data_IF_413759850796
#
_entry.id   IF_413759850796
#
_cell.length_a   1.000
_cell.length_b   1.000
_cell.length_c   1.000
_cell.angle_alpha   90.00
_cell.angle_beta   90.00
_cell.angle_gamma   90.00
#
_symmetry.space_group_name_H-M   'P 1'
#
loop_
_entity.id
_entity.type
_entity.pdbx_description
1 polymer ?
#
# COMPACT_ATOMS: atom_id res chain seq x y z
N UNK A 1 -2.96 22.35 -46.08
CA UNK A 1 -3.09 22.88 -44.48
C UNK A 1 -3.95 22.16 -43.55
N UNK A 2 -3.52 21.04 -43.49
CA UNK A 2 -4.16 20.22 -42.07
C UNK A 2 -3.18 18.72 -41.84
N UNK A 3 -1.61 18.88 -41.45
CA UNK A 3 -0.85 18.10 -41.77
C UNK A 3 -0.31 18.42 -39.98
N UNK A 4 -0.38 19.54 -39.47
CA UNK A 4 0.45 19.48 -38.23
C UNK A 4 -0.40 20.01 -36.97
N UNK A 5 -1.69 19.51 -36.93
CA UNK A 5 -2.55 19.84 -35.64
C UNK A 5 -2.57 18.53 -34.86
N UNK A 6 -2.39 17.59 -35.14
CA UNK A 6 -1.69 15.74 -34.65
C UNK A 6 -0.74 15.39 -33.75
N UNK A 7 0.58 16.47 -33.79
CA UNK A 7 1.94 16.14 -32.91
C UNK A 7 1.78 17.24 -32.00
N UNK A 8 0.78 17.62 -31.47
CA UNK A 8 0.97 18.77 -30.13
C UNK A 8 -0.02 17.81 -29.02
N UNK A 9 -0.73 16.52 -28.73
CA UNK A 9 -1.53 15.93 -27.85
C UNK A 9 -0.26 14.92 -27.69
N UNK A 10 0.66 14.52 -27.64
CA UNK A 10 1.27 13.58 -27.29
C UNK A 10 2.08 14.18 -26.52
N UNK A 11 2.63 15.61 -26.19
CA UNK A 11 3.58 16.19 -25.30
C UNK A 11 3.24 16.50 -24.08
N UNK A 12 1.73 16.33 -23.86
CA UNK A 12 1.87 16.71 -22.67
C UNK A 12 1.13 15.65 -21.89
N UNK A 13 1.70 14.33 -21.91
CA UNK A 13 1.34 13.24 -20.93
C UNK A 13 2.95 12.64 -20.47
N UNK A 14 3.89 13.48 -20.61
CA UNK A 14 4.82 13.26 -20.13
C UNK A 14 5.32 13.54 -18.83
N UNK A 15 4.04 13.52 -17.80
CA UNK A 15 4.59 14.19 -16.53
C UNK A 15 4.25 13.33 -15.26
N UNK A 16 3.98 11.90 -15.49
CA UNK A 16 3.86 11.42 -14.20
C UNK A 16 4.08 9.59 -14.75
N UNK A 17 5.71 9.55 -14.30
CA UNK A 17 5.84 8.16 -14.78
C UNK A 17 5.05 7.30 -13.80
N UNK A 18 4.06 6.61 -14.08
CA UNK A 18 3.52 5.81 -13.17
C UNK A 18 4.69 4.49 -12.69
N UNK A 19 4.27 4.81 -11.28
CA UNK A 19 5.67 3.41 -10.67
C UNK A 19 4.79 2.28 -11.00
N UNK A 20 4.76 1.85 -12.44
CA UNK A 20 4.15 0.37 -12.64
C UNK A 20 5.04 -0.93 -11.91
N UNK A 21 4.25 -1.65 -11.31
CA UNK A 21 4.95 -2.83 -10.38
C UNK A 21 6.43 -2.91 -10.24
N UNK A 22 6.80 -2.04 -9.66
CA UNK A 22 8.31 -2.09 -8.89
C UNK A 22 8.33 -3.35 -8.14
N UNK A 23 7.06 -3.93 -7.20
CA UNK A 23 8.35 -4.93 -6.64
C UNK A 23 8.78 -6.33 -7.58
N UNK A 24 8.18 -6.29 -9.45
CA UNK A 24 8.80 -7.03 -9.59
C UNK A 24 10.38 -7.16 -9.61
N UNK A 25 11.07 -6.07 -9.37
CA UNK A 25 12.17 -5.87 -9.11
C UNK A 25 12.54 -6.66 -7.91
N UNK A 26 12.07 -6.90 -7.34
CA UNK A 26 12.45 -7.56 -5.86
C UNK A 26 12.82 -9.10 -6.23
N UNK A 27 14.21 -9.10 -5.56
CA UNK A 27 14.18 -10.69 -5.31
C UNK A 27 13.28 -11.56 -4.29
N UNK A 28 13.18 -12.20 -4.50
CA UNK A 28 12.11 -13.61 -4.18
C UNK A 28 12.13 -13.80 -2.59
N UNK A 29 13.88 -14.21 -2.36
CA UNK A 29 14.51 -14.42 -0.89
C UNK A 29 13.98 -13.07 0.01
N UNK A 30 13.48 -11.90 -0.73
CA UNK A 30 13.51 -10.77 0.64
C UNK A 30 12.58 -10.83 1.57
N UNK A 31 12.95 -10.56 3.04
CA UNK A 31 11.71 -10.33 3.59
C UNK A 31 10.84 -9.47 3.85
N UNK A 32 9.77 -9.48 3.45
CA UNK A 32 9.03 -8.37 3.61
C UNK A 32 8.81 -7.00 4.50
N UNK A 33 9.29 -7.54 5.76
CA UNK A 33 9.53 -6.93 6.63
C UNK A 33 10.46 -5.83 6.53
N UNK A 34 11.64 -6.41 5.53
CA UNK A 34 12.74 -5.70 5.01
C UNK A 34 12.30 -4.37 3.95
N UNK A 35 11.28 -4.45 3.90
CA UNK A 35 10.73 -3.36 2.34
C UNK A 35 10.44 -2.13 3.23
N UNK A 36 10.65 -1.09 2.38
CA UNK A 36 10.32 0.47 2.29
C UNK A 36 9.00 0.39 1.57
N UNK A 37 7.72 0.16 1.86
CA UNK A 37 6.50 0.46 1.64
C UNK A 37 5.47 1.29 1.34
N UNK A 38 5.29 1.81 0.40
CA UNK A 38 4.48 3.29 0.42
C UNK A 38 2.85 2.61 0.58
N UNK A 39 2.37 3.70 1.45
CA UNK A 39 0.97 3.19 2.32
C UNK A 39 -0.18 4.01 2.35
N UNK A 40 -1.25 4.43 2.24
CA UNK A 40 -2.28 5.05 1.99
C UNK A 40 -2.84 5.16 3.30
N UNK A 41 -3.03 5.81 4.69
CA UNK A 41 -3.69 6.14 5.54
C UNK A 41 -5.05 6.38 4.90
N UNK A 42 -5.94 5.89 6.21
CA UNK A 42 -7.44 5.70 5.36
C UNK A 42 -8.01 6.03 3.86
N UNK A 43 -7.48 4.95 3.37
CA UNK A 43 -7.02 4.91 1.74
C UNK A 43 -8.54 5.14 1.04
N UNK A 44 -9.65 4.63 1.19
CA UNK A 44 -10.68 4.91 0.93
C UNK A 44 -11.72 5.85 0.19
N UNK A 45 -11.33 7.57 1.18
CA UNK A 45 -11.73 8.64 1.35
C UNK A 45 -11.07 8.85 -0.23
N UNK A 46 -10.17 8.54 -0.99
CA UNK A 46 -10.49 9.90 -2.33
C UNK A 46 -11.48 8.98 -3.56
N UNK A 47 -12.48 7.83 -3.08
CA UNK A 47 -13.71 7.25 -3.43
C UNK A 47 -14.52 8.15 -3.72
N UNK A 48 -14.74 9.12 -2.74
CA UNK A 48 -15.67 10.05 -2.87
C UNK A 48 -16.37 9.57 -1.21
N UNK A 49 -17.79 10.17 -1.21
CA UNK A 49 -18.24 10.38 -0.25
C UNK A 49 -20.03 9.62 -0.20
N UNK A 50 -20.51 8.66 0.78
CA UNK A 50 -21.66 8.26 0.83
C UNK A 50 -23.13 9.46 1.20
N UNK A 51 -23.59 8.45 1.44
CA UNK A 51 -24.79 9.90 1.31
C UNK A 51 -25.40 10.28 2.85
N UNK A 52 -26.24 10.98 2.98
CA UNK A 52 -26.59 11.20 3.97
C UNK A 52 -25.82 12.38 4.77
N UNK A 53 -26.37 12.81 6.26
CA UNK A 53 -25.58 14.18 6.30
C UNK A 53 -23.97 13.89 6.79
N UNK A 54 -23.47 13.17 7.33
CA UNK A 54 -22.65 12.84 7.59
C UNK A 54 -21.36 12.77 6.24
N UNK A 55 -21.74 12.38 5.32
CA UNK A 55 -20.79 12.35 3.93
C UNK A 55 -21.06 14.06 3.32
N UNK A 56 -21.99 14.56 3.66
CA UNK A 56 -21.83 15.82 3.44
C UNK A 56 -20.27 16.72 3.91
N UNK A 57 -19.97 15.73 4.86
CA UNK A 57 -18.87 16.87 5.79
C UNK A 57 -17.75 16.45 5.53
N UNK A 58 -17.98 15.00 4.70
CA UNK A 58 -16.80 14.58 4.27
C UNK A 58 -15.14 15.34 4.03
N UNK A 59 -15.16 16.33 2.88
CA UNK A 59 -14.22 17.15 2.85
C UNK A 59 -13.55 17.83 3.09
N UNK A 60 -14.35 18.48 4.21
CA UNK A 60 -13.99 19.24 5.22
C UNK A 60 -13.85 18.37 6.40
N UNK A 61 -13.83 17.33 6.48
CA UNK A 61 -13.25 16.43 8.33
C UNK A 61 -12.69 15.47 8.16
N UNK A 62 -13.24 14.49 6.83
CA UNK A 62 -12.58 13.29 6.61
C UNK A 62 -11.78 12.70 5.33
N UNK A 63 -11.50 13.81 4.57
CA UNK A 63 -10.29 13.40 3.14
C UNK A 63 -8.54 13.68 3.84
N UNK A 64 -8.71 12.60 3.83
CA UNK A 64 -7.15 11.56 3.96
C UNK A 64 -6.34 11.76 2.79
N UNK A 65 -6.63 11.25 1.30
CA UNK A 65 -6.70 10.91 -0.18
C UNK A 65 -7.56 11.53 -0.99
N UNK A 66 -7.00 12.46 -2.11
CA UNK A 66 -7.57 12.91 -3.07
C UNK A 66 -7.69 11.44 -4.46
N UNK A 67 -6.98 10.49 -4.09
CA UNK A 67 -6.91 9.42 -5.45
C UNK A 67 -7.73 8.05 -5.06
N UNK A 68 -8.91 7.56 -5.42
CA UNK A 68 -9.19 6.19 -5.72
C UNK A 68 -8.03 4.97 -5.19
N UNK A 69 -7.93 4.16 -4.90
CA UNK A 69 -7.91 2.75 -4.27
C UNK A 69 -6.93 2.53 -6.02
N UNK A 70 -7.67 2.26 -6.77
CA UNK A 70 -6.72 2.13 -8.09
C UNK A 70 -5.85 3.22 -8.70
N UNK A 71 -6.63 4.61 -8.73
CA UNK A 71 -5.34 5.27 -8.62
C UNK A 71 -4.07 5.68 -7.61
N UNK A 72 -4.18 5.18 -6.39
CA UNK A 72 -3.30 4.53 -5.54
C UNK A 72 -2.59 3.63 -5.81
N UNK A 73 -2.70 2.94 -6.66
CA UNK A 73 -1.92 1.50 -7.19
C UNK A 73 -1.28 1.71 -8.46
N UNK A 74 -2.23 2.87 -8.89
CA UNK A 74 -0.78 2.94 -10.11
C UNK A 74 0.21 4.10 -9.61
N UNK A 75 0.13 5.15 -8.35
CA UNK A 75 1.00 5.52 -8.17
C UNK A 75 2.42 4.60 -7.32
N UNK A 76 1.80 3.57 -7.22
CA UNK A 76 2.76 2.92 -6.94
C UNK A 76 2.88 2.55 -5.48
N UNK A 77 1.93 2.61 -4.84
CA UNK A 77 1.02 2.83 -3.16
C UNK A 77 0.95 0.59 -3.32
N UNK A 78 1.72 0.28 -1.94
CA UNK A 78 0.88 -0.87 -2.00
C UNK A 78 0.99 -1.70 -0.84
N UNK A 79 0.50 -0.99 0.34
CA UNK A 79 -0.39 -0.83 2.00
C UNK A 79 -1.41 0.35 1.53
N UNK A 80 -2.75 -0.30 1.72
CA UNK A 80 -3.33 0.49 2.59
C UNK A 80 -4.33 -0.18 3.59
N UNK A 81 -4.58 1.14 4.22
CA UNK A 81 -5.03 1.35 5.46
C UNK A 81 -6.84 1.25 5.20
N UNK A 82 -7.72 0.53 5.41
CA UNK A 82 -8.67 0.12 5.36
C UNK A 82 -9.77 -0.35 6.69
N UNK A 83 -10.77 0.88 6.52
CA UNK A 83 -11.67 1.12 7.77
C UNK A 83 -13.33 0.60 7.97
N UNK A 84 -13.21 -1.10 7.68
CA UNK A 84 -14.51 -1.50 7.48
C UNK A 84 -16.00 -1.04 8.64
N UNK A 85 -16.77 -0.59 8.32
CA UNK A 85 -17.73 -0.25 9.51
C UNK A 85 -19.13 -0.90 8.93
N UNK A 86 -20.18 -1.72 9.48
CA UNK A 86 -21.13 -2.60 9.55
C UNK A 86 -22.81 -2.10 9.25
N UNK A 87 -22.96 -2.73 7.89
CA UNK A 87 -24.05 -1.80 7.21
C UNK A 87 -25.03 -3.08 7.02
N UNK A 88 -26.48 -2.52 6.48
CA UNK A 88 -27.14 -4.03 6.52
C UNK A 88 -26.75 -4.52 4.95
N UNK A 89 -26.48 -5.66 5.37
CA UNK A 89 -25.84 -6.79 4.07
C UNK A 89 -24.73 -6.50 3.74
N UNK A 90 -23.89 -5.43 3.92
CA UNK A 90 -22.55 -5.75 3.80
C UNK A 90 -21.72 -4.44 4.30
N UNK A 91 -20.04 -4.56 4.32
CA UNK A 91 -19.24 -3.40 5.06
C UNK A 91 -19.22 -2.18 4.44
N UNK A 92 -19.40 -1.32 4.87
CA UNK A 92 -19.05 0.26 4.08
C UNK A 92 -17.60 0.57 4.81
N UNK A 93 -16.43 1.14 3.84
CA UNK A 93 -15.18 2.11 4.95
C UNK A 93 -15.76 3.24 5.19
N UNK A 94 -15.47 3.66 5.67
CA UNK A 94 -15.57 4.92 6.57
C UNK A 94 -14.23 5.34 7.64
N UNK A 95 -14.26 6.66 7.56
CA UNK A 95 -13.30 7.82 8.68
C UNK A 95 -14.23 8.24 9.44
N UNK A 96 -14.34 7.04 10.65
CA UNK A 96 -15.19 7.70 11.79
C UNK A 96 -16.29 7.40 11.13
N UNK A 97 -17.34 8.32 11.80
CA UNK A 97 -18.97 8.43 11.50
C UNK A 97 -19.07 8.61 10.13
N UNK A 98 -17.67 9.29 9.57
CA UNK A 98 -18.04 9.78 7.48
C UNK A 98 -18.06 8.69 6.86
N UNK A 99 -19.18 7.96 6.02
CA UNK A 99 -19.25 7.22 5.06
C UNK A 99 -18.21 7.50 4.03
N UNK A 100 -17.57 6.76 3.05
CA UNK A 100 -16.53 6.94 1.75
C UNK A 100 -17.98 6.41 1.40
N UNK A 101 -17.90 6.49 -0.08
CA UNK A 101 -18.51 5.91 -1.49
C UNK A 101 -18.91 4.31 -1.69
N UNK A 102 -17.35 3.80 -1.00
CA UNK A 102 -17.08 2.45 -1.63
C UNK A 102 -17.07 1.54 -0.21
N UNK A 103 -17.44 0.29 -0.72
CA UNK A 103 -17.44 -0.88 -0.28
C UNK A 103 -16.28 -1.50 0.46
N UNK A 104 -15.97 -2.28 1.81
CA UNK A 104 -14.84 -2.86 2.01
C UNK A 104 -14.74 -4.45 0.96
N UNK A 105 -15.97 -5.12 0.87
CA UNK A 105 -15.53 -6.21 -0.48
C UNK A 105 -15.23 -5.89 -1.60
N UNK A 106 -16.26 -4.92 -1.97
CA UNK A 106 -15.64 -3.91 -3.70
C UNK A 106 -14.34 -3.62 -3.76
N UNK A 107 -13.90 -2.99 -2.89
CA UNK A 107 -12.47 -2.59 -2.88
C UNK A 107 -11.71 -4.20 -2.65
N UNK A 108 -11.87 -4.98 -2.06
CA UNK A 108 -10.91 -6.20 -1.64
C UNK A 108 -11.03 -6.82 -3.43
N UNK A 109 -12.77 -7.04 -3.82
CA UNK A 109 -12.04 -7.33 -5.19
C UNK A 109 -11.51 -6.45 -6.06
N UNK A 110 -11.32 -5.26 -6.42
CA UNK A 110 -10.88 -4.52 -6.92
C UNK A 110 -9.41 -4.62 -6.94
N UNK A 111 -8.40 -4.84 -5.63
CA UNK A 111 -7.55 -5.12 -5.41
C UNK A 111 -7.08 -6.63 -5.58
N UNK A 112 -7.58 -7.65 -5.33
CA UNK A 112 -7.70 -9.21 -5.84
C UNK A 112 -7.58 -8.67 -7.83
N UNK A 113 -8.31 -7.84 -8.21
CA UNK A 113 -8.24 -8.47 -9.52
C UNK A 113 -6.86 -7.17 -10.45
N UNK A 114 -6.49 -6.14 -9.29
CA UNK A 114 -5.34 -5.69 -9.68
C UNK A 114 -3.86 -6.73 -9.32
N UNK A 115 -4.15 -7.28 -8.35
CA UNK A 115 -3.03 -8.54 -8.12
C UNK A 115 -3.22 -9.31 -9.26
N UNK A 116 -4.01 -10.07 -10.27
CA UNK A 116 -4.40 -11.34 -11.30
C UNK A 116 -3.85 -10.37 -12.25
N UNK A 117 -3.72 -9.00 -12.68
CA UNK A 117 -3.44 -7.92 -13.92
C UNK A 117 -1.92 -8.28 -13.89
N UNK A 118 -1.37 -8.33 -12.71
CA UNK A 118 -0.28 -7.71 -12.12
C UNK A 118 0.45 -9.00 -11.18
N UNK A 119 0.99 -9.95 -11.65
CA UNK A 119 1.00 -11.28 -10.33
C UNK A 119 2.31 -11.12 -9.65
N UNK A 120 3.28 -10.21 -10.20
CA UNK A 120 4.37 -10.15 -9.72
C UNK A 120 4.57 -8.87 -8.09
N UNK A 121 3.08 -8.27 -8.10
CA UNK A 121 3.30 -7.38 -6.84
C UNK A 121 2.16 -8.51 -5.58
N UNK A 122 2.38 -7.50 -4.89
CA UNK A 122 1.51 -8.15 -3.74
C UNK A 122 1.07 -6.87 -2.63
N UNK A 123 -0.03 -7.08 -2.04
CA UNK A 123 -0.56 -5.90 -1.02
C UNK A 123 -0.66 -6.29 0.45
N UNK A 124 -0.17 -5.57 1.42
CA UNK A 124 -0.03 -5.56 2.89
C UNK A 124 -1.63 -4.42 3.52
N UNK A 125 -2.76 -5.05 3.42
CA UNK A 125 -3.63 -4.06 3.84
C UNK A 125 -3.48 -4.41 6.23
N UNK A 126 -3.41 -2.49 6.25
CA UNK A 126 -3.95 -2.27 7.71
C UNK A 126 -5.43 -2.48 7.63
N UNK A 127 -5.84 -3.63 8.80
CA UNK A 127 -7.63 -3.22 9.02
C UNK A 127 -7.99 -2.90 10.00
N UNK A 128 -8.67 -2.19 10.32
CA UNK A 128 -8.95 -1.73 11.72
C UNK A 128 -10.83 -1.38 11.68
N UNK A 129 -11.63 -2.25 12.65
CA UNK A 129 -12.99 -2.26 12.95
C UNK A 129 -13.06 -0.90 12.89
N UNK A 130 -13.76 0.33 11.82
CA UNK A 130 -14.60 1.53 12.82
C UNK A 130 -15.66 1.33 12.94
N UNK A 131 -15.90 1.17 14.47
CA UNK A 131 -16.92 1.03 15.42
C UNK A 131 -17.95 2.07 15.21
N UNK A 132 -17.57 2.88 15.15
CA UNK A 132 -18.02 4.75 15.55
C UNK A 132 -19.13 4.98 14.08
N UNK A 133 -18.68 4.37 12.93
CA UNK A 133 -19.59 4.36 11.37
C UNK A 133 -20.57 3.09 11.35
N UNK A 134 -21.15 2.02 12.37
CA UNK A 134 -21.75 0.96 12.46
C UNK A 134 -22.67 1.62 12.37
N UNK A 135 -23.89 0.97 11.26
CA UNK A 135 -25.04 1.39 11.09
C UNK A 135 -26.03 0.50 11.92
N UNK A 136 -25.58 -0.91 11.89
CA UNK A 136 -26.31 -2.46 12.66
C UNK A 136 -25.73 -2.95 13.41
N UNK A 137 -26.53 -4.15 14.42
CA UNK A 137 -25.60 -4.24 15.73
C UNK A 137 -25.65 -5.65 14.93
N UNK A 138 -24.64 -5.10 14.71
CA UNK A 138 -24.61 -7.43 13.71
C UNK A 138 -22.77 -7.99 14.50
N UNK A 139 -22.70 -9.02 14.52
CA UNK A 139 -21.25 -9.33 14.32
C UNK A 139 -20.13 -8.92 13.26
N UNK A 140 -19.57 -7.86 13.79
CA UNK A 140 -18.33 -7.74 12.51
C UNK A 140 -17.32 -8.88 12.68
N UNK A 141 -16.94 -9.51 13.77
CA UNK A 141 -16.34 -10.80 13.82
C UNK A 141 -17.24 -11.92 12.79
N UNK A 142 -18.18 -12.41 12.48
CA UNK A 142 -18.78 -13.21 11.86
C UNK A 142 -18.97 -12.89 10.18
N UNK A 143 -19.42 -11.74 10.32
CA UNK A 143 -18.90 -10.48 8.56
C UNK A 143 -17.56 -10.92 7.79
N UNK A 144 -16.75 -10.52 9.00
CA UNK A 144 -15.00 -10.37 8.32
C UNK A 144 -14.89 -11.58 7.74
N UNK A 145 -15.09 -12.66 8.78
CA UNK A 145 -14.81 -14.33 8.45
C UNK A 145 -15.31 -14.84 8.04
N UNK A 146 -16.57 -14.83 7.22
CA UNK A 146 -17.44 -14.99 6.01
C UNK A 146 -16.51 -14.62 5.06
N UNK A 147 -16.51 -13.22 4.58
CA UNK A 147 -15.68 -12.76 4.09
C UNK A 147 -14.77 -12.76 3.24
N UNK A 148 -13.91 -12.75 4.47
CA UNK A 148 -12.35 -13.49 4.26
C UNK A 148 -11.95 -15.12 3.88
N UNK A 149 -13.47 -15.76 4.02
CA UNK A 149 -13.55 -17.39 3.56
C UNK A 149 -14.13 -17.59 2.60
N UNK A 150 -14.50 -16.36 1.47
CA UNK A 150 -15.39 -16.48 0.56
C UNK A 150 -14.68 -17.54 -0.65
N UNK A 151 -15.19 -17.71 -1.31
CA UNK A 151 -14.68 -18.19 -2.80
C UNK A 151 -13.72 -17.22 -3.60
N UNK A 152 -14.31 -16.47 -3.56
CA UNK A 152 -13.69 -15.35 -4.10
C UNK A 152 -12.73 -14.25 -3.90
N UNK A 153 -12.37 -14.76 -2.24
CA UNK A 153 -10.84 -13.48 -1.99
C UNK A 153 -10.00 -14.58 -1.67
N UNK A 154 -10.55 -15.82 -1.03
CA UNK A 154 -9.68 -16.60 0.26
C UNK A 154 -8.26 -17.26 -0.24
N UNK A 155 -8.45 -17.59 -1.97
CA UNK A 155 -6.84 -17.99 -2.60
C UNK A 155 -6.24 -16.90 -2.74
N UNK A 156 -6.40 -15.63 -2.37
CA UNK A 156 -5.36 -14.50 -2.68
C UNK A 156 -4.87 -13.86 -1.58
N UNK A 157 -5.64 -14.33 0.05
CA UNK A 157 -5.12 -14.21 0.72
C UNK A 157 -4.06 -15.13 1.66
N UNK A 158 -2.88 -14.17 2.13
CA UNK A 158 -1.97 -15.21 2.95
C UNK A 158 -1.94 -15.20 4.59
N UNK A 159 -1.07 -16.29 5.47
CA UNK A 159 -0.83 -16.21 6.55
C UNK A 159 -0.02 -15.56 7.33
N UNK A 160 -0.11 -14.58 7.99
CA UNK A 160 1.26 -14.18 8.06
C UNK A 160 2.46 -15.73 8.88
N UNK A 161 3.43 -14.88 7.90
CA UNK A 161 5.00 -15.96 9.02
C UNK A 161 5.86 -14.47 9.10
N UNK A 162 6.54 -14.63 10.13
CA UNK A 162 8.04 -13.85 10.24
C UNK A 162 8.72 -13.54 9.49
N UNK A 163 9.28 -14.53 9.08
CA UNK A 163 9.99 -14.49 7.94
C UNK A 163 9.23 -14.65 6.14
N UNK A 164 8.15 -13.85 6.38
CA UNK A 164 7.15 -13.90 4.71
C UNK A 164 8.19 -13.07 4.23
N UNK A 165 8.31 -13.72 2.63
CA UNK A 165 9.03 -13.38 1.69
C UNK A 165 8.53 -12.67 0.59
N UNK A 166 9.13 -11.95 -0.66
CA UNK A 166 8.80 -11.50 -1.67
C UNK A 166 7.72 -12.79 -2.46
N UNK A 167 8.52 -13.55 -2.52
CA UNK A 167 8.30 -14.78 -3.58
C UNK A 167 7.20 -15.44 -3.55
N UNK A 168 6.95 -15.57 -1.87
CA UNK A 168 5.53 -15.97 -0.65
C UNK A 168 4.55 -15.13 -1.04
N UNK A 169 4.62 -13.78 -1.16
CA UNK A 169 3.64 -12.60 -1.37
C UNK A 169 2.98 -12.47 -2.54
N UNK A 170 3.73 -13.05 -4.04
CA UNK A 170 3.43 -12.70 -5.07
C UNK A 170 2.00 -12.81 -5.37
N UNK A 171 1.34 -11.98 -6.06
CA UNK A 171 -0.13 -12.62 -6.42
C UNK A 171 -1.24 -12.53 -4.79
N UNK A 172 -0.59 -12.14 -3.62
CA UNK A 172 -1.35 -12.11 -2.47
C UNK A 172 -1.78 -10.86 -2.17
N UNK A 173 -2.30 -10.81 -1.22
CA UNK A 173 -2.87 -10.00 0.42
C UNK A 173 -2.56 -10.63 1.18
N UNK A 174 -1.72 -9.55 2.25
CA UNK A 174 -1.28 -9.92 3.62
C UNK A 174 -1.89 -8.93 4.13
N UNK A 175 -3.36 -9.44 5.47
CA UNK A 175 -4.59 -8.86 6.24
C UNK A 175 -3.30 -8.45 7.64
N UNK A 176 -3.01 -7.62 7.93
CA UNK A 176 -2.70 -7.71 9.17
C UNK A 176 -3.69 -6.39 9.88
N UNK A 177 -4.49 -6.96 10.60
CA UNK A 177 -5.73 -6.53 11.76
C UNK A 177 -5.22 -6.10 12.84
N UNK A 178 -5.52 -4.75 13.24
CA UNK A 178 -5.68 -4.19 14.82
C UNK A 178 -6.93 -4.82 15.67
N UNK A 179 -7.75 -5.55 15.00
CA UNK A 179 -9.05 -6.34 15.39
C UNK A 179 -8.94 -7.83 15.69
N UNK A 180 -9.41 -8.61 16.73
CA UNK A 180 -9.11 -10.05 16.84
C UNK A 180 -10.55 -10.13 16.17
N UNK A 181 -10.35 -11.27 15.50
CA UNK A 181 -11.84 -11.84 14.78
C UNK A 181 -11.22 -13.33 14.99
N UNK A 182 -12.42 -14.23 15.72
CA UNK A 182 -12.02 -15.54 16.00
C UNK A 182 -12.31 -16.57 15.03
N UNK A 183 -11.69 -17.69 14.99
CA UNK A 183 -12.13 -18.83 14.26
C UNK A 183 -11.55 -18.77 12.60
N UNK A 184 -10.58 -19.33 12.25
CA UNK A 184 -9.72 -19.91 11.33
C UNK A 184 -9.38 -18.34 10.52
N UNK A 185 -9.19 -16.83 11.34
CA UNK A 185 -8.77 -15.85 10.73
C UNK A 185 -7.35 -15.97 9.59
N UNK A 186 -7.37 -15.55 8.47
CA UNK A 186 -6.08 -15.46 8.03
C UNK A 186 -5.18 -13.92 8.00
N UNK A 187 -4.16 -14.14 7.81
CA UNK A 187 -3.27 -13.11 7.94
C UNK A 187 -2.64 -12.97 9.10
N UNK A 188 -2.12 -11.80 10.03
CA UNK A 188 -2.29 -11.67 11.14
C UNK A 188 -2.68 -10.77 11.68
N UNK A 189 -2.57 -10.55 13.57
CA UNK A 189 -2.89 -9.12 14.50
C UNK A 189 -2.32 -9.03 15.36
N UNK A 190 -2.44 -7.29 15.25
CA UNK A 190 -1.48 -6.27 15.06
C UNK A 190 -1.54 -6.27 16.93
N UNK A 191 -1.12 -7.10 17.61
CA UNK A 191 -1.00 -6.92 19.25
C UNK A 191 -0.68 -5.76 19.94
N UNK A 192 -1.42 -4.91 21.12
CA UNK A 192 -0.65 -3.85 21.77
C UNK A 192 -0.19 -2.99 21.25
N UNK A 193 -1.12 -2.31 20.23
CA UNK A 193 -0.81 -1.06 19.26
C UNK A 193 -1.28 -0.31 20.10
N UNK A 194 -0.79 0.96 20.17
CA UNK A 194 -0.67 2.03 20.78
C UNK A 194 -0.39 3.37 19.95
N UNK A 195 -1.57 4.10 20.17
CA UNK A 195 -1.49 5.57 19.65
C UNK A 195 -0.83 6.32 20.19
N UNK A 196 -0.73 7.53 19.96
CA UNK A 196 -0.30 8.98 20.62
C UNK A 196 0.91 8.40 21.03
N UNK A 197 1.95 7.43 20.82
CA UNK A 197 3.05 6.85 21.73
C UNK A 197 3.99 7.81 20.93
N UNK A 198 5.08 8.67 21.33
CA UNK A 198 6.01 9.54 20.93
C UNK A 198 7.73 8.85 21.18
N UNK A 199 7.37 7.84 22.21
CA UNK A 199 8.68 6.69 22.72
C UNK A 199 8.46 5.16 22.74
N UNK A 200 8.22 5.32 21.10
CA UNK A 200 7.77 3.79 20.64
C UNK A 200 9.18 3.24 20.69
N UNK A 201 10.13 3.95 20.75
CA UNK A 201 11.43 3.21 20.82
C UNK A 201 11.67 2.35 22.11
N UNK A 202 11.47 2.90 23.37
CA UNK A 202 11.46 2.43 24.84
C UNK A 202 10.62 1.06 24.74
N UNK A 203 9.89 1.34 24.07
CA UNK A 203 8.85 -0.02 24.41
C UNK A 203 9.02 -1.02 22.76
N UNK A 204 9.11 -2.04 23.29
CA UNK A 204 8.80 -3.33 22.71
C UNK A 204 7.52 -3.88 22.24
N UNK A 205 6.84 -2.89 21.54
CA UNK A 205 5.48 -2.30 21.77
C UNK A 205 4.50 -3.19 21.43
N UNK A 206 4.91 -3.49 20.20
CA UNK A 206 3.78 -4.16 19.71
C UNK A 206 4.23 -5.67 19.35
N UNK A 207 3.43 -6.50 18.91
CA UNK A 207 3.29 -7.84 18.36
C UNK A 207 2.48 -8.64 17.21
N UNK A 208 3.09 -8.98 15.78
CA UNK A 208 2.31 -9.82 14.93
C UNK A 208 2.18 -10.91 15.45
N UNK A 209 1.21 -11.29 15.77
CA UNK A 209 0.63 -13.00 15.86
C UNK A 209 -0.18 -13.69 14.76
N UNK A 210 0.25 -14.84 13.83
CA UNK A 210 -0.17 -15.06 12.82
C UNK A 210 -1.77 -15.97 13.60
N UNK A 211 -2.70 -15.91 12.24
CA UNK A 211 -3.88 -15.73 12.62
C UNK A 211 -4.12 -16.86 12.85
N UNK A 212 -3.67 -18.12 12.15
CA UNK A 212 -3.65 -19.60 12.59
C UNK A 212 -2.58 -20.18 13.20
N UNK A 213 -1.44 -19.71 13.59
CA UNK A 213 -0.51 -20.00 14.37
C UNK A 213 -0.12 -18.71 15.56
N UNK A 214 0.71 -19.61 16.39
CA UNK A 214 1.25 -19.37 17.46
C UNK A 214 2.12 -17.84 17.64
N UNK A 215 2.72 -18.27 15.97
CA UNK A 215 3.88 -17.17 15.52
C UNK A 215 3.64 -15.95 15.96
N UNK A 216 4.52 -15.30 16.98
CA UNK A 216 4.74 -13.90 17.20
C UNK A 216 5.96 -13.23 16.21
N UNK A 217 5.69 -12.44 15.70
CA UNK A 217 6.79 -11.16 15.05
C UNK A 217 6.96 -9.77 15.83
N UNK A 218 8.03 -9.71 16.06
CA UNK A 218 8.05 -8.16 16.68
C UNK A 218 7.80 -7.16 15.73
N UNK A 219 6.98 -6.15 16.62
CA UNK A 219 5.95 -5.08 16.20
C UNK A 219 6.53 -3.59 16.24
N UNK A 220 6.99 -2.89 15.71
CA UNK A 220 7.41 -0.84 15.97
C UNK A 220 6.66 -0.62 15.38
N UNK A 221 6.06 0.17 16.13
CA UNK A 221 4.60 0.87 15.62
C UNK A 221 4.95 2.75 16.12
N UNK A 222 4.77 3.91 14.98
CA UNK A 222 4.65 4.78 15.58
C UNK A 222 2.97 5.77 15.19
N UNK A 223 2.14 6.10 15.59
CA UNK A 223 1.00 6.18 15.59
C UNK A 223 0.42 7.62 16.25
N UNK A 224 1.69 8.78 16.55
CA UNK A 224 1.62 9.46 16.83
C UNK A 224 0.41 10.76 16.01
N UNK A 225 -0.96 10.90 16.03
CA UNK A 225 -1.72 11.13 15.45
C UNK A 225 -2.38 13.07 15.50
N UNK A 226 -2.28 12.79 16.65
CA UNK A 226 -3.04 14.30 17.65
C UNK A 226 -1.53 15.24 17.31
N UNK A 227 -1.43 16.46 16.44
CA UNK A 227 -0.56 17.38 16.44
C UNK A 227 -1.39 19.01 16.65
N UNK A 228 -1.94 18.38 17.44
CA UNK A 228 -3.26 19.68 17.89
C UNK A 228 -2.58 19.93 19.33
N UNK A 229 -2.08 19.21 20.06
CA UNK A 229 -1.60 18.90 21.31
C UNK A 229 -0.05 20.08 21.52
N UNK A 230 0.43 20.70 22.48
CA UNK A 230 1.67 21.28 22.49
C UNK A 230 2.59 20.08 22.02
N UNK A 231 3.83 21.55 21.06
CA UNK A 231 4.51 20.91 19.91
C UNK A 231 4.52 20.50 19.15
N UNK A 232 3.17 20.32 18.44
CA UNK A 232 2.38 20.65 17.20
C UNK A 232 3.17 19.41 15.97
N UNK A 233 3.32 19.76 14.75
CA UNK A 233 3.80 19.01 14.21
C UNK A 233 5.21 18.85 14.06
N UNK A 234 6.02 19.37 14.70
CA UNK A 234 7.31 18.80 15.26
C UNK A 234 7.39 17.54 15.91
N UNK A 235 6.66 17.60 17.24
CA UNK A 235 6.50 16.37 17.64
C UNK A 235 6.21 15.26 17.08
N UNK A 236 5.15 15.27 16.09
CA UNK A 236 5.32 14.38 15.19
C UNK A 236 6.56 14.02 14.09
N UNK A 237 6.84 15.19 13.62
CA UNK A 237 8.39 14.78 12.94
C UNK A 237 9.25 14.31 13.96
N UNK A 238 9.29 14.51 15.20
CA UNK A 238 10.25 13.49 15.87
C UNK A 238 10.31 11.92 16.07
N UNK A 239 9.36 12.32 16.17
CA UNK A 239 8.24 10.57 16.37
C UNK A 239 8.63 9.74 14.91
N UNK A 240 8.21 10.31 13.74
CA UNK A 240 8.49 9.63 12.50
C UNK A 240 10.10 9.49 12.28
N UNK A 241 10.72 10.55 12.68
CA UNK A 241 12.02 10.17 12.85
C UNK A 241 12.92 9.78 13.18
N UNK A 242 12.72 9.36 14.69
CA UNK A 242 12.94 8.14 15.48
C UNK A 242 12.61 6.75 15.05
N UNK A 243 11.65 6.79 14.71
CA UNK A 243 11.28 5.43 14.03
C UNK A 243 11.96 4.84 12.76
N UNK A 244 12.60 6.01 11.59
CA UNK A 244 13.30 6.05 10.69
C UNK A 244 14.82 5.74 11.26
N UNK A 245 15.23 6.26 11.85
CA UNK A 245 16.50 6.17 12.41
C UNK A 245 17.15 4.68 13.23
N UNK A 246 15.56 4.41 13.39
CA UNK A 246 16.38 2.73 14.26
C UNK A 246 15.18 1.37 13.09
N UNK A 247 14.53 1.67 11.87
CA UNK A 247 14.25 1.32 11.01
C UNK A 247 15.44 0.76 10.22
N UNK A 248 15.74 1.47 9.44
CA UNK A 248 16.71 1.65 8.31
C UNK A 248 18.05 1.36 9.24
N UNK A 249 18.16 1.33 10.11
CA UNK A 249 19.56 0.05 10.27
C UNK A 249 19.35 -1.31 10.86
N UNK A 250 17.77 -0.98 10.67
CA UNK A 250 17.62 -3.31 10.71
C UNK A 250 16.95 -4.05 9.48
N UNK A 251 18.18 -3.75 8.52
CA UNK A 251 17.89 -5.54 7.63
C UNK A 251 18.16 -6.32 8.03
N UNK A 252 17.36 -7.40 8.55
CA UNK A 252 17.04 -8.18 8.83
C UNK A 252 17.69 -9.45 7.88
N UNK A 253 18.87 -10.48 8.41
CA UNK A 253 19.25 -11.90 7.35
C UNK A 253 18.65 -12.65 7.96
N UNK A 254 18.28 -12.78 9.01
CA UNK A 254 17.99 -14.33 9.20
C UNK A 254 16.82 -14.37 10.05
N UNK A 255 15.94 -15.22 10.20
CA UNK A 255 14.03 -14.75 10.32
C UNK A 255 13.89 -14.60 12.14
N UNK A 256 15.34 -14.67 12.63
CA UNK A 256 15.04 -14.31 14.64
C UNK A 256 15.06 -12.91 15.34
N UNK A 257 15.66 -12.13 13.67
CA UNK A 257 16.36 -10.65 13.38
C UNK A 257 15.35 -9.57 13.07
N UNK A 258 13.95 -10.49 12.08
CA UNK A 258 12.87 -9.69 11.67
C UNK A 258 12.06 -9.03 12.51
N UNK A 259 12.19 -7.71 12.23
CA UNK A 259 11.06 -6.52 12.99
C UNK A 259 9.94 -6.16 11.83
N UNK A 260 9.06 -5.77 11.85
CA UNK A 260 7.88 -5.06 11.61
C UNK A 260 7.82 -4.05 11.91
N UNK A 261 7.68 -2.53 11.30
CA UNK A 261 7.75 -1.98 11.37
C UNK A 261 6.62 -0.85 10.68
N UNK A 262 5.52 -0.04 11.31
CA UNK A 262 4.56 0.62 11.12
C UNK A 262 4.61 2.30 11.19
N UNK A 263 4.66 3.17 10.33
CA UNK A 263 5.21 4.03 10.48
C UNK A 263 3.86 5.39 10.08
N UNK A 264 3.52 6.16 10.51
CA UNK A 264 2.05 6.68 10.30
C UNK A 264 2.87 7.84 10.03
N UNK A 265 2.91 8.72 8.86
CA UNK A 265 3.08 9.70 8.34
C UNK A 265 1.98 11.02 9.05
N UNK A 266 0.26 10.44 8.72
CA UNK A 266 -0.71 10.86 8.88
C UNK A 266 -0.64 11.65 10.19
N UNK A 267 -1.57 12.32 10.20
CA UNK A 267 -1.71 13.49 11.35
C UNK A 267 -3.00 14.53 11.20
N UNK A 268 -3.67 14.46 12.05
CA UNK A 268 -4.56 15.80 12.34
C UNK A 268 -4.07 16.69 12.87
N UNK A 269 -4.61 17.97 13.37
CA UNK A 269 -3.98 19.46 13.44
C UNK A 269 -5.42 20.34 13.98
N UNK A 270 -6.53 19.99 13.51
CA UNK A 270 -7.61 20.58 14.00
C UNK A 270 -8.44 19.92 14.98
N UNK A 271 -9.13 20.08 15.43
CA UNK A 271 -10.88 19.40 16.17
C UNK A 271 -12.22 20.32 16.04
N UNK A 272 -12.90 19.73 15.31
CA UNK A 272 -14.10 20.63 15.30
C UNK A 272 -15.44 19.77 15.82
N UNK A 273 -16.59 20.23 16.16
CA UNK A 273 -17.59 19.54 16.80
C UNK A 273 -18.40 19.93 16.22
N UNK A 274 -19.30 19.34 15.39
CA UNK A 274 -20.73 19.24 14.97
C UNK A 274 -21.92 19.16 16.63
N UNK A 275 -22.83 19.91 16.81
CA UNK A 275 -23.79 19.60 17.74
C UNK A 275 -24.59 18.80 16.32
N UNK A 276 -25.65 17.30 17.57
CA UNK A 276 -26.37 16.76 16.75
C UNK A 276 -27.71 16.91 18.02
N UNK A 277 -28.70 16.21 17.63
CA UNK A 277 -30.05 16.01 18.06
C UNK A 277 -29.22 15.32 19.63
N UNK A 278 -28.94 15.50 20.94
CA UNK A 278 -28.71 14.70 21.94
C UNK A 278 -27.04 14.47 22.27
N UNK A 279 -26.53 14.79 21.41
CA UNK A 279 -24.94 15.10 21.50
C UNK A 279 -24.03 15.88 20.55
N UNK A 280 -22.19 16.07 20.83
CA UNK A 280 -22.18 16.32 20.22
C UNK A 280 -21.03 15.59 19.40
N UNK A 281 -20.64 15.44 18.37
CA UNK A 281 -19.53 14.67 17.53
C UNK A 281 -18.31 15.26 17.09
N UNK A 282 -17.30 15.13 17.49
CA UNK A 282 -16.17 15.54 17.24
C UNK A 282 -15.43 15.04 15.66
N UNK A 283 -14.87 15.62 15.25
CA UNK A 283 -14.15 15.99 14.21
C UNK A 283 -13.03 16.22 13.58
N UNK A 284 -11.95 15.60 13.40
CA UNK A 284 -10.50 16.19 13.28
C UNK A 284 -10.56 16.85 11.01
N UNK A 285 -9.39 18.05 11.37
CA UNK A 285 -9.20 18.26 10.31
C UNK A 285 -7.97 18.75 10.47
N UNK A 286 -7.45 19.03 9.29
CA UNK A 286 -5.87 19.90 8.95
C UNK A 286 -4.77 18.53 8.20
N UNK A 287 -5.18 17.39 7.98
CA UNK A 287 -4.53 16.47 6.96
C UNK A 287 -3.38 16.97 6.16
N UNK A 288 -4.17 18.13 5.01
CA UNK A 288 -3.46 18.52 4.46
C UNK A 288 -1.97 18.94 4.74
N UNK A 289 -2.37 19.70 6.04
CA UNK A 289 -1.30 20.99 6.30
C UNK A 289 -0.40 20.01 7.10
N UNK A 290 -0.59 18.96 7.64
CA UNK A 290 0.19 18.11 8.34
C UNK A 290 0.85 16.96 7.11
N UNK A 291 0.27 16.86 6.49
CA UNK A 291 1.00 16.11 5.24
C UNK A 291 2.04 16.62 4.10
N UNK A 292 1.54 18.33 4.15
CA UNK A 292 2.71 18.85 3.59
C UNK A 292 4.37 19.12 4.45
N UNK A 293 3.72 18.46 5.77
CA UNK A 293 5.47 19.10 6.74
C UNK A 293 5.75 17.51 6.50
N UNK A 294 5.01 16.12 6.96
CA UNK A 294 5.13 15.06 7.38
C UNK A 294 5.93 14.65 5.56
N UNK A 295 5.33 14.03 4.80
CA UNK A 295 5.57 13.67 3.55
C UNK A 295 7.34 14.21 2.92
N UNK A 296 6.97 15.71 3.00
CA UNK A 296 8.05 16.35 2.55
C UNK A 296 9.18 16.09 3.13
N UNK A 297 9.18 15.62 4.37
CA UNK A 297 9.99 15.34 6.01
C UNK A 297 11.23 14.18 5.72
N UNK A 298 9.87 13.03 5.51
CA UNK A 298 10.34 11.79 5.31
C UNK A 298 10.92 11.64 3.72
N UNK A 299 10.62 12.60 2.66
CA UNK A 299 11.30 12.41 1.66
C UNK A 299 12.38 12.96 1.42
N UNK A 300 13.07 14.18 2.36
CA UNK A 300 14.15 14.85 2.37
C UNK A 300 14.90 13.95 3.69
N UNK A 301 14.52 13.37 4.22
CA UNK A 301 15.20 11.96 4.68
C UNK A 301 16.07 11.34 4.15
N UNK A 302 14.98 10.81 3.77
CA UNK A 302 15.36 9.85 2.46
C UNK A 302 16.45 9.85 1.33
N UNK A 303 16.41 11.31 1.38
CA UNK A 303 17.21 11.86 -0.07
C UNK A 303 18.50 12.82 0.51
N UNK A 304 18.78 12.91 2.23
CA UNK A 304 20.04 13.39 2.25
C UNK A 304 21.35 13.13 1.99
N UNK A 305 22.08 13.84 1.86
CA UNK A 305 23.61 13.04 1.39
C UNK A 305 23.76 12.08 2.33
N UNK A 306 24.12 12.21 3.78
CA UNK A 306 24.25 11.15 4.59
C UNK A 306 23.79 10.03 5.12
N UNK A 307 22.24 10.05 4.28
CA UNK A 307 21.53 8.84 4.88
C UNK A 307 22.10 7.61 4.07
N UNK A 308 21.80 6.56 4.63
CA UNK A 308 22.63 5.29 4.46
C UNK A 308 21.19 4.46 4.25
N UNK A 309 20.86 4.24 2.52
CA UNK A 309 19.52 3.17 2.66
C UNK A 309 19.38 2.18 3.28
N UNK A 310 18.40 1.82 3.52
CA UNK A 310 17.58 0.62 4.45
C UNK A 310 16.40 0.46 4.98
N UNK A 311 15.30 -0.03 5.43
CA UNK A 311 14.10 -0.46 5.25
C UNK A 311 13.47 0.25 5.99
N UNK A 312 12.21 1.32 5.90
CA UNK A 312 11.42 1.96 6.21
C UNK A 312 10.21 1.38 7.37
N UNK A 313 10.30 -0.16 6.49
CA UNK A 313 8.27 -0.49 7.00
C UNK A 313 7.33 0.05 6.14
N UNK A 314 6.58 0.09 6.22
CA UNK A 314 4.86 0.51 6.44
C UNK A 314 5.11 2.17 6.43
N UNK A 315 5.11 2.83 5.45
CA UNK A 315 4.66 4.25 5.38
C UNK A 315 3.05 4.13 5.04
N UNK A 316 2.30 4.80 6.44
CA UNK A 316 1.14 5.19 5.71
C UNK A 316 1.03 6.89 5.86
N UNK A 317 0.71 7.24 4.52
CA UNK A 317 0.57 8.48 4.63
C UNK A 317 -0.64 8.99 4.27
N UNK A 318 -1.08 10.52 4.48
CA UNK A 318 -1.97 11.01 3.62
C UNK A 318 -1.67 11.49 2.51
N UNK A 319 -2.44 11.83 1.42
CA UNK A 319 -2.48 12.18 -0.24
C UNK A 319 -1.60 11.79 -0.70
N UNK A 320 -1.32 10.38 -0.62
CA UNK A 320 -0.41 9.12 -1.33
C UNK A 320 -0.69 9.66 -2.74
N UNK A 321 0.28 9.89 -3.77
CA UNK A 321 0.64 9.92 -4.84
C UNK A 321 0.16 10.94 -5.38
N UNK A 322 -0.25 12.56 -5.02
CA UNK A 322 -0.22 13.53 -5.56
C UNK A 322 0.50 14.47 -4.48
N UNK A 323 1.34 15.68 -5.50
CA UNK A 323 2.13 16.48 -4.74
C UNK A 323 1.33 17.61 -4.28
N UNK A 324 -0.08 18.16 -5.04
CA UNK A 324 -0.50 19.00 -4.73
C UNK A 324 -1.89 18.85 -4.39
N UNK A 325 -2.05 19.14 -3.10
CA UNK A 325 -3.76 18.84 -2.85
C UNK A 325 -4.64 20.58 -2.35
N UNK A 326 -5.32 20.92 -3.37
CA UNK A 326 -5.93 22.47 -2.29
C UNK A 326 -5.17 23.68 -1.99
N UNK A 327 -3.88 23.78 -2.87
CA UNK A 327 -3.06 24.86 -2.00
C UNK A 327 -2.07 24.32 -1.62
N UNK A 328 -2.43 23.02 -0.90
CA UNK A 328 -0.86 22.80 0.12
C UNK A 328 -0.18 21.67 -1.04
N UNK A 329 1.70 21.88 -0.50
CA UNK A 329 1.99 21.01 -1.33
C UNK A 329 2.42 20.06 -0.51
N UNK A 330 1.22 18.73 -0.43
CA UNK A 330 1.93 17.44 0.29
C UNK A 330 2.59 16.97 0.27
N UNK A 331 3.07 16.52 -1.25
CA UNK A 331 4.71 16.09 -1.22
C UNK A 331 4.04 14.56 -1.37
N UNK A 332 2.66 13.95 -1.68
CA UNK A 332 2.38 12.62 -1.59
C UNK A 332 3.62 11.73 -2.72
N UNK A 333 3.34 11.99 -3.80
CA UNK A 333 4.15 11.23 -5.20
C UNK A 333 5.46 11.21 -4.66
N UNK A 334 6.06 12.17 -4.64
CA UNK A 334 7.40 12.35 -4.17
C UNK A 334 7.50 11.31 -3.53
N UNK A 335 6.94 11.12 -1.68
CA UNK A 335 7.30 10.62 -1.07
C UNK A 335 7.34 8.85 -1.70
N UNK A 336 5.90 8.50 -2.03
CA UNK A 336 5.80 7.30 -2.82
C UNK A 336 7.34 7.31 -3.60
N UNK A 337 7.37 7.64 -4.56
CA UNK A 337 8.93 7.23 -5.56
C UNK A 337 9.89 7.24 -4.83
N UNK A 338 10.48 8.26 -3.34
CA UNK A 338 11.50 8.13 -2.42
C UNK A 338 11.86 6.54 -1.61
N UNK A 339 10.32 6.39 -1.33
CA UNK A 339 10.39 4.85 -0.74
C UNK A 339 10.45 3.47 -1.59
N UNK A 340 10.43 4.15 -2.72
CA UNK A 340 10.15 2.71 -3.30
C UNK A 340 11.59 2.48 -3.83
N UNK A 341 12.22 3.74 -4.72
CA UNK A 341 13.87 4.03 -4.68
C UNK A 341 14.56 3.56 -3.75
N UNK A 342 14.38 3.99 -2.32
CA UNK A 342 14.60 3.58 -1.06
C UNK A 342 14.95 1.88 -1.41
N UNK A 343 14.22 1.00 -1.68
CA UNK A 343 14.54 -0.26 -1.63
C UNK A 343 15.59 -0.29 -2.26
N UNK A 344 15.89 -0.29 -3.48
CA UNK A 344 17.23 0.19 -4.51
C UNK A 344 18.18 0.31 -4.29
N UNK A 345 18.43 0.68 -2.67
CA UNK A 345 19.12 1.64 -2.47
C UNK A 345 20.33 0.27 -1.59
N UNK A 346 19.44 -0.40 -1.17
CA UNK A 346 20.08 -1.41 -0.03
C UNK A 346 20.00 -3.07 -0.64
N UNK A 347 19.07 -3.07 -1.74
CA UNK A 347 17.83 -4.46 -2.12
C UNK A 347 18.98 -4.57 -3.76
N UNK A 348 19.68 -5.63 -4.11
CA UNK A 348 20.25 -6.11 -4.88
C UNK A 348 18.89 -5.82 -6.08
N UNK A 349 18.92 -5.44 -6.90
CA UNK A 349 18.14 -5.11 -8.43
C UNK A 349 17.97 -6.57 -8.81
N UNK A 350 16.73 -7.41 -9.46
CA UNK A 350 17.14 -8.62 -9.88
C UNK A 350 16.68 -8.05 -10.69
N UNK A 351 18.06 -8.68 -12.11
CA UNK A 351 17.74 -7.48 -13.62
C UNK A 351 17.00 -8.15 -14.29
N UNK A 352 16.14 -7.13 -15.01
CA UNK A 352 15.10 -7.58 -16.24
C UNK A 352 15.97 -8.21 -17.00
N UNK A 353 17.22 -8.93 -17.18
CA UNK A 353 17.31 -9.80 -18.17
C UNK A 353 16.47 -10.92 -18.34
N UNK A 354 16.27 -11.20 -20.02
CA UNK A 354 16.21 -12.87 -19.92
C UNK A 354 16.97 -13.49 -19.38
N UNK A 355 16.31 -14.26 -18.15
CA UNK A 355 17.37 -15.64 -17.62
C UNK A 355 17.70 -15.86 -19.24
N UNK A 356 19.19 -16.00 -19.35
CA UNK A 356 19.97 -16.89 -20.24
C UNK A 356 19.10 -18.31 -20.24
N UNK A 357 18.59 -18.27 -20.89
CA UNK A 357 17.32 -19.39 -21.27
C UNK A 357 18.75 -20.27 -21.43
N UNK A 358 19.20 -21.35 -20.48
CA UNK A 358 19.80 -22.48 -20.19
C UNK A 358 20.21 -22.83 -22.02
N UNK A 359 21.25 -22.63 -22.37
CA UNK A 359 21.56 -23.21 -23.47
C UNK A 359 21.28 -25.17 -23.58
N UNK A 360 20.11 -24.58 -24.26
CA UNK A 360 19.84 -26.20 -24.64
C UNK A 360 20.93 -27.18 -25.69
N UNK A 361 21.60 -27.98 -24.77
CA UNK A 361 22.55 -28.89 -25.94
C UNK A 361 22.02 -28.13 -27.71
N UNK A 362 22.59 -28.31 -28.53
CA UNK A 362 22.37 -27.97 -29.99
C UNK A 362 21.73 -28.71 -30.59
N UNK A 363 19.90 -28.81 -30.57
CA UNK A 363 18.98 -29.51 -31.20
C UNK A 363 19.35 -29.88 -32.26
N UNK A 364 19.39 -31.66 -32.77
CA UNK A 364 19.62 -31.98 -34.22
C UNK A 364 19.59 -31.08 -35.07
N UNK A 365 20.85 -31.33 -36.18
CA UNK A 365 20.68 -30.43 -37.35
C UNK A 365 19.52 -30.73 -38.56
N UNK A 366 19.01 -31.89 -38.25
CA UNK A 366 17.52 -32.29 -38.63
C UNK A 366 16.33 -32.03 -38.28
N UNK A 367 16.28 -30.99 -37.32
CA UNK A 367 14.30 -30.33 -36.98
C UNK A 367 14.54 -28.68 -38.13
N UNK A 368 13.40 -28.63 -38.75
CA UNK A 368 12.87 -27.53 -39.34
C UNK A 368 12.66 -26.30 -38.47
N UNK A 369 14.09 -25.48 -38.59
CA UNK A 369 14.22 -24.06 -37.76
C UNK A 369 12.92 -23.05 -37.85
N UNK A 370 11.65 -23.09 -37.34
CA UNK A 370 11.28 -21.82 -37.65
C UNK A 370 11.97 -20.85 -37.27
N UNK A 371 11.98 -19.94 -37.75
CA UNK A 371 12.41 -18.53 -37.79
C UNK A 371 12.02 -17.35 -37.28
N UNK A 372 10.52 -17.73 -36.78
CA UNK A 372 9.60 -16.74 -35.57
C UNK A 372 8.70 -17.32 -34.82
N UNK A 373 8.88 -16.55 -33.56
CA UNK A 373 7.83 -17.20 -33.01
C UNK A 373 7.10 -15.82 -31.93
N UNK A 374 5.99 -16.40 -31.79
CA UNK A 374 4.76 -14.88 -31.10
C UNK A 374 5.78 -15.06 -29.73
N UNK A 375 5.02 -14.10 -29.01
CA UNK A 375 4.83 -14.14 -27.66
C UNK A 375 5.05 -14.94 -26.57
N UNK A 376 4.54 -16.12 -26.86
CA UNK A 376 4.66 -17.35 -26.06
C UNK A 376 5.28 -18.23 -26.47
N UNK A 377 6.16 -18.36 -27.49
CA UNK A 377 7.02 -18.92 -27.83
C UNK A 377 7.07 -19.76 -29.34
N UNK A 378 5.55 -19.88 -29.60
CA UNK A 378 4.73 -20.73 -30.43
C UNK A 378 5.61 -20.38 -32.00
N UNK A 379 5.69 -21.35 -32.93
CA UNK A 379 6.21 -20.95 -34.10
C UNK A 379 5.42 -20.55 -35.02
N UNK A 380 5.58 -19.20 -35.85
CA UNK A 380 4.41 -18.57 -36.51
C UNK A 380 5.18 -18.41 -37.99
N UNK A 381 4.39 -18.83 -39.08
CA UNK A 381 4.27 -19.42 -40.39
C UNK A 381 4.27 -18.09 -41.22
N UNK A 382 3.22 -17.31 -40.73
CA UNK A 382 2.91 -16.37 -41.26
C UNK A 382 2.76 -15.04 -40.83
N UNK A 383 3.27 -13.85 -40.58
CA UNK A 383 3.23 -12.10 -40.28
C UNK A 383 2.48 -11.57 -40.60
N UNK A 384 0.70 -11.38 -39.98
CA UNK A 384 0.00 -10.19 -39.35
C UNK A 384 0.75 -9.32 -38.79
N UNK A 385 0.27 -8.03 -38.69
CA UNK A 385 0.35 -6.72 -37.40
C UNK A 385 0.57 -7.31 -36.12
N UNK A 386 2.12 -7.55 -35.54
CA UNK A 386 2.48 -7.89 -34.46
C UNK A 386 3.55 -7.61 -33.64
N UNK A 387 3.69 -8.20 -32.93
CA UNK A 387 5.20 -8.43 -31.34
C UNK A 387 5.34 -9.84 -31.72
N UNK A 388 6.76 -9.83 -32.63
CA UNK A 388 7.21 -11.56 -32.85
C UNK A 388 8.43 -11.67 -32.36
N UNK A 389 8.99 -12.80 -31.80
CA UNK A 389 10.58 -13.09 -31.28
C UNK A 389 11.42 -13.58 -32.60
N UNK A 390 12.41 -13.14 -33.54
CA UNK A 390 13.23 -13.79 -34.39
C UNK A 390 14.51 -13.60 -33.89
N UNK A 391 15.39 -15.06 -34.15
CA UNK A 391 16.67 -15.10 -33.44
C UNK A 391 16.60 -14.24 -31.88
N UNK A 392 16.28 -14.93 -31.30
CA UNK A 392 16.01 -14.41 -29.86
C UNK A 392 15.68 -12.34 -29.67
N UNK A 393 15.22 -12.07 -30.69
CA UNK A 393 15.26 -10.58 -30.53
C UNK A 393 13.85 -10.04 -31.45
N UNK A 394 13.07 -9.19 -30.11
CA UNK A 394 11.59 -8.50 -30.68
C UNK A 394 11.44 -7.65 -32.17
N UNK A 395 11.05 -8.18 -32.54
CA UNK A 395 10.36 -8.18 -34.12
C UNK A 395 9.25 -7.54 -34.23
N UNK A 396 8.49 -6.13 -34.60
CA UNK A 396 7.30 -5.42 -35.00
C UNK A 396 6.99 -5.21 -36.41
N UNK A 397 6.16 -5.87 -36.68
CA UNK A 397 5.53 -6.04 -37.70
C UNK A 397 3.99 -5.60 -38.10
#
# INVERSE_FOLDING_TARGET
MKKHLFLLFLTLMSGYALAENWQYRLPDKTFVANLSIPGAHDAATGSGWGGGLFGAFGDSYARTQDLTIAQLWDCGVRAFDLRPCLYDGYMNLNHGIVPTAIRFEDTMFQLRDLLVQNPSEFIVIHLLHETDGDQVEDSYNDRIVAFLQSDEIKDYLVDYKRNLTVGEMRGKILILSRDKYATKPIGGFLLNWKVDNVNWAEQTAGKIQGAKSSIQGSLYMQDYADTHNEGGVQTKLDAIKKMLDYSTKHNATVASTIHWYFNFASAYSKVGTIPLIGTTVSLSDGYRDNASHTNAFITQYLKADDYKPGPTGIILMDYAGVDKSKGYDVCGLQLVQALIDNNFGYIEDVPVGIEEVEKFPPSDPSSPRHSLYDLLGRPVEKTGHGIFIKNGRKVVR
#
